data_IF_574707652489
#
_entry.id   IF_574707652489
#
_cell.length_a   1.000
_cell.length_b   1.000
_cell.length_c   1.000
_cell.angle_alpha   90.00
_cell.angle_beta   90.00
_cell.angle_gamma   90.00
#
_symmetry.space_group_name_H-M   'P 1'
#
loop_
_entity.id
_entity.type
_entity.pdbx_description
1 polymer ?
#
# COMPACT_ATOMS: atom_id res chain seq x y z
N UNK A 1 -15.39 -25.32 -13.60
CA UNK A 1 -14.05 -25.85 -14.49
C UNK A 1 -14.05 -26.84 -13.08
N UNK A 2 -13.65 -27.74 -12.90
CA UNK A 2 -13.43 -28.54 -12.11
C UNK A 2 -11.99 -28.42 -10.94
N UNK A 3 -10.97 -28.23 -11.65
CA UNK A 3 -9.72 -27.66 -10.82
C UNK A 3 -9.34 -26.34 -11.61
N UNK A 4 -9.52 -25.42 -10.77
CA UNK A 4 -9.25 -23.78 -11.28
C UNK A 4 -7.80 -23.22 -10.42
N UNK A 5 -7.15 -24.04 -9.82
CA UNK A 5 -5.94 -24.02 -9.63
C UNK A 5 -5.06 -24.66 -11.36
N UNK A 6 -5.14 -25.56 -11.59
CA UNK A 6 -4.65 -26.07 -12.95
C UNK A 6 -4.71 -24.89 -14.11
N UNK A 7 -6.27 -24.71 -14.04
CA UNK A 7 -6.22 -23.77 -14.97
C UNK A 7 -5.50 -22.07 -14.96
N UNK A 8 -6.07 -21.63 -13.56
CA UNK A 8 -4.91 -20.57 -13.40
C UNK A 8 -3.73 -20.51 -14.00
N UNK A 9 -3.02 -21.73 -13.42
CA UNK A 9 -1.44 -21.78 -13.62
C UNK A 9 -0.86 -22.11 -14.90
N UNK A 10 -1.91 -22.26 -15.64
CA UNK A 10 -1.87 -22.15 -17.14
C UNK A 10 -1.54 -21.24 -17.67
N UNK A 11 -2.18 -20.26 -17.05
CA UNK A 11 -1.53 -18.37 -17.54
C UNK A 11 -0.12 -17.95 -16.68
N UNK A 12 0.88 -18.67 -16.09
CA UNK A 12 1.69 -18.45 -15.98
C UNK A 12 3.34 -18.98 -16.80
N UNK A 13 4.01 -17.34 -17.30
CA UNK A 13 5.08 -17.87 -18.52
C UNK A 13 6.16 -17.57 -17.76
N UNK A 14 7.27 -17.94 -18.29
CA UNK A 14 8.88 -17.67 -17.84
C UNK A 14 8.92 -17.14 -19.44
N UNK A 15 9.45 -15.35 -18.80
CA UNK A 15 9.62 -14.45 -19.44
C UNK A 15 11.50 -13.80 -19.15
N UNK A 16 11.94 -13.42 -20.95
CA UNK A 16 13.15 -12.51 -20.55
C UNK A 16 12.75 -10.98 -20.64
N UNK A 17 13.34 -10.34 -19.55
CA UNK A 17 13.83 -9.00 -19.03
C UNK A 17 14.66 -8.24 -20.31
N UNK A 18 13.87 -7.33 -21.04
CA UNK A 18 14.80 -6.88 -21.88
C UNK A 18 15.93 -5.94 -21.31
N UNK A 19 17.09 -6.15 -21.70
CA UNK A 19 18.32 -5.56 -21.46
C UNK A 19 19.13 -5.95 -19.90
N UNK A 20 18.37 -7.13 -19.37
CA UNK A 20 19.14 -7.81 -17.88
C UNK A 20 18.84 -9.37 -18.61
N UNK A 21 20.31 -9.96 -17.90
CA UNK A 21 20.67 -11.36 -18.64
C UNK A 21 20.23 -12.55 -17.38
N UNK A 22 19.81 -11.25 -16.08
CA UNK A 22 18.98 -12.42 -15.73
C UNK A 22 18.04 -13.39 -16.23
N UNK A 23 18.30 -14.70 -15.24
CA UNK A 23 17.19 -16.03 -15.72
C UNK A 23 16.19 -15.64 -14.17
N UNK A 24 14.88 -16.76 -14.47
CA UNK A 24 13.95 -16.94 -13.53
C UNK A 24 12.90 -15.95 -13.58
N UNK A 25 12.90 -14.92 -14.99
CA UNK A 25 11.69 -13.94 -14.28
C UNK A 25 10.53 -14.62 -15.12
N UNK A 26 9.12 -14.44 -14.82
CA UNK A 26 8.01 -14.80 -14.71
C UNK A 26 6.81 -13.80 -14.73
N UNK A 27 5.50 -14.62 -16.07
CA UNK A 27 4.25 -12.97 -16.12
C UNK A 27 3.39 -14.54 -15.53
N UNK A 28 2.70 -13.53 -15.01
CA UNK A 28 1.18 -14.15 -15.05
C UNK A 28 0.07 -12.93 -15.19
N UNK A 29 -0.87 -13.54 -16.18
CA UNK A 29 -1.68 -12.76 -16.90
C UNK A 29 -2.97 -13.49 -16.64
N UNK A 30 -4.36 -13.42 -16.10
CA UNK A 30 -5.07 -14.38 -15.80
C UNK A 30 -6.01 -14.10 -14.78
N UNK A 31 -7.22 -14.61 -14.34
CA UNK A 31 -8.42 -14.30 -13.31
C UNK A 31 -7.45 -15.02 -11.74
N UNK A 32 -8.11 -13.96 -10.56
CA UNK A 32 -7.89 -14.43 -9.43
C UNK A 32 -8.38 -14.28 -8.62
N UNK A 33 -8.50 -14.52 -7.11
CA UNK A 33 -9.66 -14.11 -6.41
C UNK A 33 -8.79 -12.68 -5.58
N UNK A 34 -9.94 -11.11 -5.68
CA UNK A 34 -9.38 -10.23 -5.20
C UNK A 34 -8.23 -10.65 -3.48
N UNK A 35 -7.38 -10.08 -3.48
CA UNK A 35 -6.81 -10.02 -2.28
C UNK A 35 -6.38 -8.82 -2.20
N UNK A 36 -6.75 -7.64 -2.36
CA UNK A 36 -6.97 -6.33 -1.56
C UNK A 36 -8.42 -7.04 -0.45
N UNK A 37 -7.87 -6.29 0.67
CA UNK A 37 -9.17 -6.01 1.66
C UNK A 37 -9.47 -4.94 1.96
N UNK A 38 -10.47 -4.21 2.43
CA UNK A 38 -10.97 -3.38 2.25
C UNK A 38 -12.72 -3.03 2.37
N UNK A 39 -12.77 -2.05 3.14
CA UNK A 39 -14.36 -1.48 3.53
C UNK A 39 -14.37 -0.12 3.19
N UNK A 40 -14.67 0.49 1.81
CA UNK A 40 -14.77 1.76 1.43
C UNK A 40 -15.50 2.40 1.83
N UNK A 41 -16.17 1.60 1.04
CA UNK A 41 -18.20 2.11 1.17
C UNK A 41 -18.67 2.90 2.48
N UNK A 42 -18.51 2.03 3.49
CA UNK A 42 -18.09 2.78 5.01
C UNK A 42 -17.17 3.53 5.60
N UNK A 43 -15.98 4.19 4.93
CA UNK A 43 -15.12 5.15 4.87
C UNK A 43 -15.32 6.30 4.10
N UNK A 44 -16.32 6.07 3.03
CA UNK A 44 -15.91 7.04 2.02
C UNK A 44 -17.43 7.79 1.73
N UNK A 45 -18.73 7.28 2.30
CA UNK A 45 -20.11 7.84 2.07
C UNK A 45 -20.79 7.88 3.98
N UNK A 46 -20.51 8.79 4.65
CA UNK A 46 -21.21 9.34 5.96
C UNK A 46 -20.57 8.51 7.05
N UNK A 47 -19.09 7.89 6.70
CA UNK A 47 -18.69 7.27 7.78
C UNK A 47 -19.84 6.50 8.98
N UNK A 48 -19.85 5.58 7.88
CA UNK A 48 -20.33 3.83 8.45
C UNK A 48 -19.48 2.62 9.02
N UNK A 49 -18.28 3.13 9.38
CA UNK A 49 -17.34 2.34 10.26
C UNK A 49 -17.14 2.91 11.46
N UNK A 50 -16.98 2.26 12.38
CA UNK A 50 -15.79 2.15 13.96
C UNK A 50 -15.23 2.30 13.47
N UNK A 51 -13.81 3.13 13.65
CA UNK A 51 -12.43 3.24 13.54
C UNK A 51 -11.80 2.70 14.18
N UNK A 52 -12.67 2.57 16.10
CA UNK A 52 -12.21 2.60 16.59
C UNK A 52 -12.37 1.21 17.45
N UNK A 53 -13.21 0.45 16.57
CA UNK A 53 -13.79 -1.17 16.76
C UNK A 53 -12.57 -2.08 16.60
N UNK A 54 -13.34 -3.55 17.04
CA UNK A 54 -12.21 -4.28 16.19
C UNK A 54 -12.49 -4.46 14.86
N UNK A 55 -10.37 -4.94 14.44
CA UNK A 55 -10.55 -5.07 13.06
C UNK A 55 -11.06 -5.56 12.09
N UNK A 56 -11.66 -7.13 12.72
CA UNK A 56 -12.71 -7.89 12.04
C UNK A 56 -13.87 -7.55 12.37
N UNK A 57 -14.58 -6.35 13.00
CA UNK A 57 -16.00 -5.93 13.16
C UNK A 57 -16.67 -5.76 11.66
N UNK A 58 -16.00 -5.92 10.96
CA UNK A 58 -16.79 -5.33 9.25
C UNK A 58 -16.98 -6.64 8.18
N UNK A 59 -17.37 -6.17 6.99
CA UNK A 59 -17.08 -7.05 6.07
C UNK A 59 -16.21 -6.42 5.32
N UNK A 60 -14.98 -7.49 4.45
CA UNK A 60 -14.47 -6.87 2.95
C UNK A 60 -15.24 -7.30 2.50
N UNK A 61 -15.52 -5.63 1.63
CA UNK A 61 -16.44 -6.05 0.31
C UNK A 61 -15.83 -6.30 -0.64
N UNK A 62 -15.23 -6.58 -0.88
CA UNK A 62 -14.14 -7.45 -2.15
C UNK A 62 -14.09 -8.78 -2.21
N UNK A 63 -14.88 -9.56 -0.99
CA UNK A 63 -14.41 -10.78 -0.47
C UNK A 63 -14.71 -12.33 -1.67
N UNK A 64 -16.03 -11.98 -2.14
CA UNK A 64 -16.37 -12.73 -3.19
C UNK A 64 -16.00 -12.23 -4.44
N UNK A 65 -15.07 -11.34 -4.88
CA UNK A 65 -14.91 -10.96 -6.27
C UNK A 65 -13.43 -11.29 -6.90
N UNK A 66 -13.96 -11.43 -7.95
CA UNK A 66 -12.33 -12.16 -8.98
C UNK A 66 -11.92 -10.84 -9.99
N UNK A 67 -10.72 -10.75 -9.78
CA UNK A 67 -9.98 -9.93 -10.69
C UNK A 67 -8.79 -10.24 -11.77
N UNK A 68 -9.20 -9.86 -12.61
CA UNK A 68 -7.91 -10.33 -14.02
C UNK A 68 -6.63 -9.14 -13.25
N UNK A 69 -6.11 -10.18 -13.23
CA UNK A 69 -4.64 -9.76 -12.57
C UNK A 69 -3.16 -9.87 -13.47
N UNK A 70 -2.29 -8.69 -13.54
CA UNK A 70 -1.22 -8.95 -14.31
C UNK A 70 -0.08 -8.56 -13.32
N UNK A 71 0.63 -9.96 -12.88
CA UNK A 71 1.99 -10.49 -12.05
C UNK A 71 3.17 -10.72 -12.40
N UNK A 72 4.14 -9.99 -12.39
CA UNK A 72 5.55 -10.12 -12.75
C UNK A 72 6.52 -10.38 -11.54
N UNK A 73 6.75 -11.85 -11.57
CA UNK A 73 8.31 -11.79 -10.93
C UNK A 73 9.45 -11.70 -11.70
N UNK A 74 10.42 -10.71 -11.10
CA UNK A 74 11.31 -10.45 -11.43
C UNK A 74 12.74 -10.12 -11.09
N UNK A 75 13.58 -10.17 -11.23
CA UNK A 75 14.94 -10.55 -10.09
C UNK A 75 15.48 -9.21 -10.34
N UNK A 76 15.73 -9.02 -8.91
CA UNK A 76 16.05 -7.47 -8.08
C UNK A 76 17.21 -6.71 -9.36
N UNK A 77 18.21 -7.41 -9.63
CA UNK A 77 19.55 -7.08 -10.51
C UNK A 77 18.29 -6.16 -11.94
N UNK A 78 17.66 -7.06 -12.66
CA UNK A 78 17.02 -6.14 -13.66
C UNK A 78 16.10 -4.99 -13.13
N UNK A 79 15.84 -4.64 -11.57
CA UNK A 79 14.63 -3.45 -11.25
C UNK A 79 15.35 -1.89 -10.77
N UNK A 80 16.77 -2.55 -10.36
CA UNK A 80 17.96 -1.73 -9.58
C UNK A 80 18.54 -1.09 -10.62
N UNK A 81 19.50 0.34 -10.91
CA UNK A 81 20.30 0.73 -11.24
C UNK A 81 21.21 1.49 -10.35
N UNK A 82 22.46 1.31 -10.30
CA UNK A 82 23.55 1.94 -9.54
C UNK A 82 23.50 1.44 -8.15
N UNK A 83 23.92 2.00 -7.10
CA UNK A 83 23.92 1.86 -5.75
C UNK A 83 22.64 2.07 -4.47
N UNK A 84 21.61 2.90 -5.86
CA UNK A 84 20.14 2.94 -5.03
C UNK A 84 19.32 1.72 -4.62
N UNK A 85 19.14 1.08 -3.52
CA UNK A 85 18.31 -0.13 -3.59
C UNK A 85 16.76 0.57 -3.42
N UNK A 86 16.33 1.69 -3.26
CA UNK A 86 14.77 1.97 -3.33
C UNK A 86 14.32 2.61 -4.99
N UNK A 87 13.25 1.61 -5.04
CA UNK A 87 12.65 1.78 -6.44
C UNK A 87 11.36 2.04 -5.54
N UNK A 88 10.78 3.13 -7.05
CA UNK A 88 9.47 3.80 -6.76
C UNK A 88 8.45 4.17 -8.01
N UNK A 89 7.14 3.24 -7.83
CA UNK A 89 6.46 2.90 -8.75
C UNK A 89 4.57 3.46 -8.68
N UNK A 90 4.19 4.20 -9.62
CA UNK A 90 2.87 4.28 -9.53
C UNK A 90 2.15 3.88 -11.07
N UNK A 91 0.85 3.60 -10.49
CA UNK A 91 0.08 3.77 -11.56
C UNK A 91 -0.28 4.43 -12.19
N UNK A 92 -0.89 4.07 -13.58
CA UNK A 92 -1.86 5.37 -14.63
C UNK A 92 -2.89 4.97 -14.98
N UNK A 93 -4.28 5.03 -15.02
CA UNK A 93 -5.34 5.15 -15.97
C UNK A 93 -5.37 6.02 -17.70
N UNK A 94 -5.18 5.83 -18.54
CA UNK A 94 -5.51 6.96 -19.50
C UNK A 94 -6.76 6.35 -20.30
N UNK A 95 -7.37 7.32 -20.65
CA UNK A 95 -8.55 7.64 -21.57
C UNK A 95 -8.62 8.36 -22.87
N UNK A 96 -8.80 7.47 -23.95
CA UNK A 96 -8.98 8.19 -25.37
C UNK A 96 -8.85 7.14 -26.32
N UNK A 97 -9.34 7.34 -27.76
CA UNK A 97 -9.35 6.62 -28.57
C UNK A 97 -8.32 7.26 -29.28
N UNK A 98 -8.01 8.17 -29.54
CA UNK A 98 -6.57 8.94 -30.03
C UNK A 98 -5.10 8.75 -29.44
N UNK A 99 -4.01 8.64 -29.88
CA UNK A 99 -2.74 8.66 -29.57
C UNK A 99 -2.48 9.89 -29.61
N UNK A 100 -1.61 10.83 -28.08
CA UNK A 100 -1.58 9.67 -27.37
C UNK A 100 -2.62 9.98 -26.52
N UNK A 101 -3.05 9.07 -25.95
CA UNK A 101 -4.36 8.95 -24.81
C UNK A 101 -4.06 10.20 -23.39
N UNK A 102 -4.79 10.61 -23.22
CA UNK A 102 -5.04 11.46 -21.87
C UNK A 102 -4.72 10.55 -20.15
N UNK A 103 -4.51 11.22 -19.51
CA UNK A 103 -4.02 10.39 -18.18
C UNK A 103 -5.35 10.89 -17.06
N UNK A 104 -6.04 10.45 -16.88
CA UNK A 104 -7.09 10.22 -15.97
C UNK A 104 -6.88 9.80 -14.48
N UNK A 105 -5.97 9.14 -14.42
CA UNK A 105 -6.16 8.54 -12.86
C UNK A 105 -4.88 7.86 -12.67
N UNK A 106 -4.16 8.41 -11.46
CA UNK A 106 -3.01 8.00 -11.42
C UNK A 106 -3.02 6.76 -9.59
N UNK A 107 -2.22 6.29 -9.15
CA UNK A 107 -2.25 5.19 -7.46
C UNK A 107 -0.93 5.39 -7.70
N UNK A 108 0.00 5.77 -6.14
CA UNK A 108 1.11 5.03 -5.41
C UNK A 108 0.02 4.68 -4.23
N UNK A 109 0.34 5.08 -3.57
CA UNK A 109 -0.60 4.57 -1.83
C UNK A 109 -1.98 4.78 -1.63
N UNK A 110 -2.15 3.62 -1.68
CA UNK A 110 -3.96 3.81 -1.60
C UNK A 110 -4.57 4.66 -1.05
N UNK A 111 -4.60 5.27 -0.26
CA UNK A 111 -5.69 6.06 0.41
C UNK A 111 -4.77 7.93 0.53
N UNK A 112 -3.88 7.92 -0.36
CA UNK A 112 -3.88 9.26 -1.10
C UNK A 112 -4.89 9.69 -2.09
N UNK A 113 -4.32 9.34 -3.09
CA UNK A 113 -5.93 9.96 -4.34
C UNK A 113 -7.16 9.68 -3.54
N UNK A 114 -7.58 8.69 -2.56
CA UNK A 114 -8.77 8.35 -1.94
C UNK A 114 -9.25 9.32 -0.88
N UNK A 115 -8.73 9.48 -0.19
CA UNK A 115 -9.15 10.28 1.33
C UNK A 115 -7.87 11.71 0.85
N UNK A 116 -6.54 11.58 0.62
CA UNK A 116 -6.03 12.43 1.33
C UNK A 116 -5.70 13.81 -0.23
N UNK A 117 -5.90 13.26 -1.06
CA UNK A 117 -6.78 14.65 -1.94
C UNK A 117 -8.00 15.31 -1.75
N UNK A 118 -8.27 16.29 -1.62
CA UNK A 118 -9.46 16.90 -1.92
C UNK A 118 -10.09 16.75 -2.92
N UNK A 119 -11.34 16.42 -3.01
CA UNK A 119 -12.31 16.47 -4.52
C UNK A 119 -12.20 17.17 -5.48
N UNK A 120 -11.57 18.28 -4.72
CA UNK A 120 -11.70 20.01 -5.49
C UNK A 120 -10.14 19.96 -6.62
N UNK A 121 -9.40 19.09 -6.22
CA UNK A 121 -8.36 18.55 -7.09
C UNK A 121 -8.14 17.75 -7.20
N UNK A 122 -8.60 16.60 -7.13
CA UNK A 122 -8.62 15.10 -7.69
C UNK A 122 -8.45 14.95 -8.61
N UNK A 123 -9.02 15.68 -9.96
CA UNK A 123 -8.96 15.51 -11.22
C UNK A 123 -7.33 16.11 -11.57
N UNK A 124 -7.06 17.55 -10.92
CA UNK A 124 -5.67 18.33 -11.31
C UNK A 124 -4.63 16.73 -10.95
N UNK A 125 -4.72 16.42 -9.69
CA UNK A 125 -3.80 15.13 -8.61
C UNK A 125 -3.91 13.76 -10.01
N UNK A 126 -4.86 13.50 -10.66
CA UNK A 126 -5.04 12.31 -11.39
C UNK A 126 -4.61 12.39 -12.87
N UNK A 127 -4.27 14.16 -13.19
CA UNK A 127 -3.78 13.94 -14.58
C UNK A 127 -2.50 14.41 -14.27
N UNK A 128 -1.87 14.61 -13.23
CA UNK A 128 0.01 15.02 -12.95
C UNK A 128 0.49 13.68 -12.58
N UNK A 129 1.90 14.43 -12.88
CA UNK A 129 2.59 13.39 -12.51
C UNK A 129 3.24 13.88 -11.15
N UNK A 130 3.95 12.63 -10.43
CA UNK A 130 4.38 12.50 -8.74
C UNK A 130 5.26 14.00 -8.78
N UNK A 131 6.29 13.81 -9.58
CA UNK A 131 7.52 14.99 -9.90
C UNK A 131 7.22 16.43 -9.28
N UNK A 132 5.87 16.65 -9.27
CA UNK A 132 5.40 18.28 -8.84
C UNK A 132 4.45 18.27 -7.93
N UNK A 133 4.31 16.72 -6.54
CA UNK A 133 3.34 16.66 -5.53
C UNK A 133 3.62 17.66 -4.50
N UNK A 134 4.73 17.94 -4.11
CA UNK A 134 5.48 18.86 -2.87
C UNK A 134 4.79 19.99 -3.22
N UNK A 135 4.71 20.86 -5.01
CA UNK A 135 4.27 22.17 -5.31
C UNK A 135 2.84 22.30 -5.56
N UNK A 136 2.40 21.40 -5.63
CA UNK A 136 0.95 21.39 -5.78
C UNK A 136 -0.23 20.78 -4.75
N UNK A 137 0.41 19.67 -3.95
CA UNK A 137 -0.50 18.61 -3.01
C UNK A 137 -0.14 18.52 -2.19
N UNK A 138 1.07 19.12 -1.61
CA UNK A 138 1.49 19.16 0.02
C UNK A 138 0.24 19.55 1.19
N UNK A 139 -0.16 20.28 1.21
CA UNK A 139 -1.20 21.01 2.06
C UNK A 139 -2.00 19.95 2.27
N UNK A 140 -2.72 19.22 1.40
CA UNK A 140 -3.38 18.19 1.61
C UNK A 140 -2.68 16.67 2.71
N UNK A 141 -1.56 16.50 2.44
CA UNK A 141 -0.37 15.68 3.32
C UNK A 141 -0.30 16.13 5.14
N UNK A 142 -0.03 17.55 4.60
CA UNK A 142 0.73 18.38 5.94
C UNK A 142 -0.79 18.86 6.87
N UNK A 143 -2.07 18.89 6.39
CA UNK A 143 -2.90 19.67 6.55
C UNK A 143 -4.04 18.54 6.37
N UNK A 144 -3.94 17.02 6.61
CA UNK A 144 -5.22 16.15 6.66
C UNK A 144 -6.19 16.62 7.17
N UNK A 145 -7.69 16.46 6.45
CA UNK A 145 -8.99 16.84 6.60
C UNK A 145 -9.52 15.14 7.86
N UNK A 146 -8.68 14.06 7.71
CA UNK A 146 -9.46 12.61 7.94
C UNK A 146 -9.42 12.96 9.57
N UNK A 147 -8.63 13.38 10.25
CA UNK A 147 -8.18 13.04 11.54
C UNK A 147 -9.20 14.44 12.23
N UNK A 148 -9.75 15.03 11.67
CA UNK A 148 -10.65 16.56 12.15
C UNK A 148 -11.92 16.03 11.89
N UNK A 149 -12.21 14.79 10.72
CA UNK A 149 -12.79 14.51 10.64
C UNK A 149 -13.63 13.26 11.94
N UNK A 150 -12.56 12.37 11.90
CA UNK A 150 -12.51 11.35 12.78
C UNK A 150 -12.64 12.18 14.39
N UNK A 151 -12.06 13.22 14.75
CA UNK A 151 -12.41 13.55 16.17
C UNK A 151 -13.95 14.12 16.17
N UNK A 152 -13.83 14.80 15.30
CA UNK A 152 -15.91 15.09 15.03
C UNK A 152 -16.82 14.28 15.22
N UNK A 153 -16.67 12.96 14.89
CA UNK A 153 -17.70 11.86 15.33
C UNK A 153 -17.08 10.76 15.76
N UNK A 154 -15.95 10.70 16.27
CA UNK A 154 -15.33 9.47 17.55
C UNK A 154 -14.50 10.47 18.42
N UNK A 155 -14.47 11.70 18.79
CA UNK A 155 -13.76 12.56 19.77
C UNK A 155 -12.35 11.76 19.73
N UNK A 156 -11.43 11.24 18.75
CA UNK A 156 -9.81 11.44 18.66
C UNK A 156 -9.15 12.62 18.62
N UNK A 157 -8.08 12.65 19.27
CA UNK A 157 -7.04 13.80 19.21
C UNK A 157 -6.90 13.93 18.00
N UNK A 158 -7.18 14.95 16.75
CA UNK A 158 -6.21 14.79 16.24
C UNK A 158 -4.67 15.34 16.37
N UNK A 159 -3.86 14.81 15.70
CA UNK A 159 -2.64 15.24 15.28
C UNK A 159 -2.12 16.50 14.94
N UNK A 160 -1.23 17.22 15.84
CA UNK A 160 -1.06 18.32 15.62
C UNK A 160 -0.27 18.75 13.84
N UNK A 161 -0.39 19.54 13.56
CA UNK A 161 -0.23 19.42 11.94
C UNK A 161 1.21 21.09 12.08
N UNK A 162 1.79 20.99 11.33
CA UNK A 162 1.80 20.52 10.03
C UNK A 162 2.62 18.77 9.43
N UNK A 163 1.87 18.20 9.48
CA UNK A 163 2.18 16.32 9.27
C UNK A 163 3.50 16.26 8.24
N UNK A 164 4.38 16.49 9.29
CA UNK A 164 6.12 16.11 8.62
C UNK A 164 6.18 14.36 8.06
N UNK A 165 5.58 13.43 9.01
CA UNK A 165 5.33 12.29 8.98
C UNK A 165 4.82 11.86 7.93
N UNK A 166 3.64 12.33 7.73
CA UNK A 166 2.87 11.65 6.34
C UNK A 166 3.98 12.20 4.93
N UNK A 167 4.79 13.49 5.51
CA UNK A 167 5.38 13.42 3.94
C UNK A 167 6.42 12.79 3.29
N UNK A 168 6.71 11.93 4.84
CA UNK A 168 8.32 10.78 4.87
C UNK A 168 7.11 9.49 4.28
N UNK A 169 5.97 9.28 4.95
CA UNK A 169 5.66 8.20 4.68
C UNK A 169 4.84 8.32 2.85
N UNK A 170 4.65 9.35 2.68
CA UNK A 170 3.78 8.90 1.01
C UNK A 170 4.30 9.88 -0.11
N UNK A 171 5.57 10.71 0.71
CA UNK A 171 6.08 11.66 -0.52
C UNK A 171 7.85 11.52 -0.36
N UNK A 172 8.36 11.17 0.58
CA UNK A 172 9.80 11.26 0.33
C UNK A 172 10.38 9.98 0.52
N UNK A 173 9.47 9.17 0.93
CA UNK A 173 9.74 8.03 1.87
C UNK A 173 10.59 7.85 3.76
N UNK A 174 10.42 6.62 3.79
CA UNK A 174 10.81 6.71 5.55
C UNK A 174 12.26 6.55 5.65
N UNK A 175 12.90 7.73 6.36
CA UNK A 175 14.35 7.42 6.45
C UNK A 175 15.03 6.07 7.26
N UNK A 176 16.03 5.70 6.28
CA UNK A 176 16.79 4.33 6.59
C UNK A 176 15.81 3.30 6.04
N UNK A 177 14.39 3.35 5.67
CA UNK A 177 13.61 2.62 4.83
C UNK A 177 13.29 2.52 4.06
N UNK A 178 12.52 3.32 2.99
CA UNK A 178 11.89 3.79 1.56
C UNK A 178 12.17 5.32 1.58
N UNK A 179 13.22 5.53 1.93
CA UNK A 179 13.79 6.91 1.35
C UNK A 179 14.90 6.36 0.19
N UNK A 180 14.85 7.42 -1.03
CA UNK A 180 15.86 7.38 -1.83
C UNK A 180 17.15 7.88 -1.74
N UNK A 181 18.14 7.59 -2.05
CA UNK A 181 19.43 8.41 -1.59
C UNK A 181 19.73 9.25 -2.58
N UNK A 182 19.18 9.80 -3.30
CA UNK A 182 18.67 10.81 -3.63
C UNK A 182 18.52 12.26 -3.28
N UNK A 183 16.58 11.51 -2.58
CA UNK A 183 16.43 12.65 -1.75
C UNK A 183 16.93 12.42 -0.21
N UNK A 184 17.55 11.58 0.23
CA UNK A 184 18.22 11.86 1.43
C UNK A 184 19.53 12.57 1.46
N UNK A 185 20.19 12.55 0.28
CA UNK A 185 20.79 14.20 -0.07
C UNK A 185 20.79 15.10 -0.64
N UNK A 186 19.41 15.43 -0.39
CA UNK A 186 18.73 16.89 -0.45
C UNK A 186 18.57 17.35 -2.16
N UNK A 187 18.91 16.32 -3.09
CA UNK A 187 19.35 16.40 -4.61
C UNK A 187 17.93 16.21 -5.24
N UNK A 188 17.05 15.13 -4.42
CA UNK A 188 15.73 14.43 -5.48
C UNK A 188 14.70 15.38 -4.94
N UNK A 189 13.29 14.55 -5.94
CA UNK A 189 11.88 15.31 -6.11
C UNK A 189 10.96 14.42 -5.50
N UNK A 190 10.51 14.07 -4.25
CA UNK A 190 9.74 13.28 -3.63
C UNK A 190 8.22 13.83 -4.33
N UNK A 191 7.35 12.54 -4.18
CA UNK A 191 6.48 12.60 -5.15
C UNK A 191 5.64 11.38 -4.70
N UNK A 192 4.52 11.42 -4.50
CA UNK A 192 3.72 9.85 -4.30
C UNK A 192 3.64 8.85 -5.22
N UNK A 193 4.23 7.96 -4.52
CA UNK A 193 4.76 6.42 -5.14
C UNK A 193 4.65 5.51 -3.97
N UNK A 194 4.60 4.34 -4.41
CA UNK A 194 4.82 3.28 -3.45
C UNK A 194 6.03 2.85 -3.45
N UNK A 195 7.07 2.85 -2.47
CA UNK A 195 8.89 2.76 -2.59
C UNK A 195 8.47 1.09 -1.98
N UNK A 196 9.51 0.63 -2.66
CA UNK A 196 10.14 -0.60 -2.31
C UNK A 196 11.88 -0.80 -2.26
N UNK A 197 12.30 -0.78 -1.17
CA UNK A 197 13.78 -0.95 -0.65
C UNK A 197 14.03 -2.37 -0.92
N UNK A 198 14.94 -2.89 -2.34
CA UNK A 198 14.85 -4.39 -3.07
C UNK A 198 16.11 -5.11 -1.96
N UNK A 199 16.78 -4.16 -1.38
CA UNK A 199 18.28 -4.84 -0.12
C UNK A 199 17.28 -5.06 1.16
N UNK A 200 16.41 -4.43 1.31
CA UNK A 200 15.73 -4.88 3.11
C UNK A 200 14.42 -5.56 2.80
N UNK A 201 14.38 -6.43 3.45
CA UNK A 201 15.52 -7.05 4.61
C UNK A 201 16.12 -8.11 3.47
N UNK A 202 16.89 -8.05 4.06
CA UNK A 202 18.67 -8.76 3.24
C UNK A 202 17.52 -10.61 2.87
N UNK A 203 17.11 -10.80 3.63
CA UNK A 203 16.36 -12.50 3.38
C UNK A 203 14.57 -11.67 3.82
N UNK A 204 13.91 -11.88 2.65
CA UNK A 204 12.56 -11.67 2.43
C UNK A 204 11.49 -12.72 3.84
N UNK A 205 10.27 -11.78 4.70
CA UNK A 205 9.85 -12.55 5.80
C UNK A 205 9.32 -13.74 5.42
N UNK A 206 9.57 -14.61 5.58
CA UNK A 206 8.55 -16.09 5.50
C UNK A 206 7.12 -15.40 5.65
N UNK A 207 6.37 -16.18 4.44
CA UNK A 207 5.13 -15.97 4.91
C UNK A 207 4.84 -16.10 6.16
N UNK A 208 4.67 -17.41 6.81
CA UNK A 208 4.04 -17.89 8.24
C UNK A 208 4.94 -16.79 9.37
N UNK A 209 5.33 -15.75 9.41
CA UNK A 209 5.78 -14.88 10.01
C UNK A 209 5.92 -13.52 9.13
N UNK A 210 4.92 -13.33 8.13
CA UNK A 210 4.53 -11.67 8.15
C UNK A 210 3.43 -11.50 8.76
N UNK A 211 3.39 -10.15 9.51
CA UNK A 211 2.56 -9.53 10.33
C UNK A 211 1.47 -8.47 8.75
N UNK A 212 0.06 -8.46 9.22
CA UNK A 212 -0.69 -7.93 8.42
C UNK A 212 -0.40 -6.53 8.56
N UNK A 213 -0.09 -5.96 9.86
CA UNK A 213 -0.02 -4.71 10.34
C UNK A 213 1.81 -3.99 9.76
N UNK A 214 2.50 -5.02 8.92
CA UNK A 214 3.64 -4.75 8.28
C UNK A 214 4.62 -3.30 9.33
N UNK A 215 5.18 -1.94 8.70
CA UNK A 215 5.45 -1.57 9.47
C UNK A 215 5.13 -1.11 11.02
N UNK A 216 4.16 -0.80 11.49
CA UNK A 216 3.41 -0.65 12.92
C UNK A 216 3.21 -1.98 13.90
N UNK A 217 3.59 -3.40 13.03
CA UNK A 217 4.44 -4.65 13.63
C UNK A 217 5.54 -4.50 13.98
N UNK A 218 6.52 -3.69 13.78
CA UNK A 218 7.92 -3.74 13.34
C UNK A 218 8.31 -5.45 12.23
N UNK A 219 7.34 -5.61 11.45
CA UNK A 219 7.75 -5.89 10.37
C UNK A 219 7.93 -5.21 8.67
N UNK A 220 9.07 -4.33 9.26
CA UNK A 220 9.60 -3.49 7.94
C UNK A 220 10.01 -4.27 6.94
N UNK A 221 9.64 -5.53 6.76
CA UNK A 221 9.64 -5.95 4.98
C UNK A 221 7.85 -5.98 4.61
N UNK A 222 7.58 -5.39 5.57
CA UNK A 222 5.41 -5.07 4.97
C UNK A 222 5.52 -3.43 4.47
N UNK A 223 4.73 -3.12 4.49
CA UNK A 223 4.13 -1.70 3.71
C UNK A 223 4.06 -0.54 5.03
N UNK A 224 4.84 0.02 4.64
CA UNK A 224 5.06 0.75 3.23
C UNK A 224 6.50 0.25 2.07
N UNK A 225 6.97 -0.17 2.67
CA UNK A 225 8.29 -1.53 1.95
C UNK A 225 8.42 -2.00 1.15
N UNK A 226 7.17 -1.32 0.20
CA UNK A 226 6.34 -2.21 -0.80
C UNK A 226 4.97 -2.60 -0.52
N UNK A 227 4.19 -3.65 -0.85
CA UNK A 227 3.04 -4.01 -0.49
C UNK A 227 3.19 -5.79 -0.43
N UNK A 228 2.83 -6.21 0.47
CA UNK A 228 2.44 -7.91 0.43
C UNK A 228 1.42 -7.71 0.32
N UNK A 229 0.70 -8.80 -0.08
CA UNK A 229 -0.68 -9.31 -0.32
C UNK A 229 -1.17 -8.82 1.02
N UNK A 230 -0.62 -10.18 1.79
CA UNK A 230 -1.38 -9.86 3.46
C UNK A 230 -1.22 -8.26 4.24
N UNK A 231 -0.49 -7.55 3.65
CA UNK A 231 -0.72 -6.31 4.54
C UNK A 231 -1.82 -5.36 4.33
N UNK A 232 -2.19 -4.94 5.60
CA UNK A 232 -3.69 -4.60 5.91
C UNK A 232 -3.29 -3.11 5.67
N UNK A 233 -3.32 -2.57 4.60
CA UNK A 233 -2.81 -1.16 4.30
C UNK A 233 -3.74 0.10 4.54
N UNK A 234 -5.14 -0.65 4.68
CA UNK A 234 -6.34 0.81 5.17
C UNK A 234 -5.82 0.77 6.58
N UNK A 235 -5.95 -0.35 7.36
CA UNK A 235 -5.52 -0.09 8.76
C UNK A 235 -4.18 0.48 9.38
N UNK A 236 -3.10 0.60 8.48
CA UNK A 236 -1.75 1.03 8.32
C UNK A 236 -1.92 1.73 8.27
N UNK A 237 -2.58 3.02 6.67
CA UNK A 237 -3.00 4.58 6.26
C UNK A 237 -3.60 4.97 7.28
N UNK A 238 -4.92 4.54 7.60
CA UNK A 238 -5.50 5.10 8.80
C UNK A 238 -4.78 5.38 10.32
N UNK A 239 -3.95 3.95 10.73
CA UNK A 239 -2.93 4.39 11.70
C UNK A 239 -2.27 5.17 12.00
N UNK A 240 -2.01 5.32 10.75
CA UNK A 240 -0.09 6.69 10.59
C UNK A 240 -1.32 8.39 10.19
N UNK A 241 -2.32 8.17 9.37
CA UNK A 241 -2.81 9.26 9.40
C UNK A 241 -3.75 9.80 10.90
N UNK A 242 -4.07 8.90 11.81
CA UNK A 242 -3.95 9.21 13.51
C UNK A 242 -3.21 9.38 13.88
N UNK A 243 -1.33 9.90 13.55
CA UNK A 243 -0.60 9.89 13.95
C UNK A 243 0.74 8.97 14.83
N UNK A 244 0.31 7.58 14.14
CA UNK A 244 0.95 6.73 15.39
C UNK A 244 2.68 7.14 14.59
N UNK A 245 3.29 7.45 14.02
CA UNK A 245 4.19 7.23 13.44
C UNK A 245 5.00 9.36 13.90
N UNK A 246 4.39 10.08 14.34
CA UNK A 246 4.39 11.25 15.07
C UNK A 246 5.28 10.80 16.35
N UNK A 247 6.18 12.52 16.53
CA UNK A 247 6.58 12.24 17.88
C UNK A 247 6.00 11.67 19.14
N UNK A 248 5.06 12.75 19.53
CA UNK A 248 4.15 12.40 20.53
C UNK A 248 3.02 11.47 20.57
N UNK A 249 2.31 10.92 19.02
CA UNK A 249 1.44 9.49 19.55
C UNK A 249 0.11 9.92 19.98
N UNK A 250 -0.01 10.86 19.50
CA UNK A 250 -1.68 11.69 20.48
C UNK A 250 -2.66 10.51 21.31
N UNK A 251 -2.32 9.95 20.49
CA UNK A 251 -3.88 8.67 20.45
C UNK A 251 -3.28 7.00 21.59
N UNK A 252 -1.86 6.79 21.63
CA UNK A 252 -1.56 5.78 21.89
C UNK A 252 -1.29 4.95 21.30
N UNK A 253 -1.10 5.20 19.96
CA UNK A 253 -1.33 4.00 18.53
C UNK A 253 -0.18 2.92 18.51
N UNK A 254 -0.48 1.86 17.99
CA UNK A 254 0.56 1.12 17.36
C UNK A 254 1.20 1.35 16.76
N UNK A 255 3.00 1.60 17.01
CA UNK A 255 3.88 2.05 16.41
C UNK A 255 5.24 1.22 16.56
N UNK A 256 6.16 0.62 15.39
CA UNK A 256 7.09 0.54 15.45
C UNK A 256 8.50 1.83 15.67
N UNK A 257 8.58 1.44 17.24
CA UNK A 257 9.67 2.16 17.67
C UNK A 257 11.34 1.69 16.99
N UNK A 258 11.97 3.30 15.98
CA UNK A 258 13.60 2.43 15.77
C UNK A 258 14.20 3.36 16.60
N UNK A 259 14.08 4.01 17.57
CA UNK A 259 14.87 5.07 18.06
C UNK A 259 16.18 3.77 19.26
N UNK A 260 15.29 2.97 19.56
CA UNK A 260 16.40 1.88 20.28
C UNK A 260 17.01 1.09 19.53
N UNK A 261 18.05 0.12 20.26
CA UNK A 261 18.64 -0.64 19.79
C UNK A 261 18.14 -1.80 19.03
N UNK A 262 16.85 -1.99 18.49
CA UNK A 262 16.75 -2.91 17.98
C UNK A 262 15.52 -2.19 17.72
N UNK A 263 13.93 -3.11 16.70
CA UNK A 263 12.75 -2.52 16.62
C UNK A 263 12.07 -2.96 17.54
N UNK A 264 11.07 -2.28 18.53
CA UNK A 264 10.25 -2.49 19.20
C UNK A 264 8.64 -2.07 18.86
N UNK A 265 7.48 -3.05 19.22
CA UNK A 265 6.15 -2.82 18.83
C UNK A 265 6.02 -1.86 20.34
N UNK A 266 5.05 -0.52 20.07
CA UNK A 266 4.59 0.12 20.85
C UNK A 266 3.33 0.34 20.95
N UNK A 267 2.66 0.14 22.35
CA UNK A 267 1.57 0.35 22.03
C UNK A 267 0.41 -1.00 21.65
N UNK A 268 1.21 -2.01 21.19
CA UNK A 268 0.34 -3.24 20.99
C UNK A 268 -0.83 -3.37 21.11
N UNK A 269 -1.71 -3.39 20.12
CA UNK A 269 -3.11 -3.94 19.80
C UNK A 269 -3.73 -2.56 19.80
N UNK A 270 -3.30 -0.98 19.73
CA UNK A 270 -4.28 0.32 19.47
C UNK A 270 -4.23 0.23 18.11
N UNK A 271 -4.64 0.11 17.16
CA UNK A 271 -4.85 0.70 15.80
C UNK A 271 -6.32 1.66 15.45
N UNK A 272 -6.18 2.06 14.50
CA UNK A 272 -7.38 2.88 13.78
C UNK A 272 -7.56 1.86 12.50
N UNK A 273 -9.41 1.32 12.74
CA UNK A 273 -9.30 0.56 11.38
C UNK A 273 -10.72 0.59 10.63
N UNK A 274 -10.65 -0.16 9.42
CA UNK A 274 -11.94 -0.14 8.56
C UNK A 274 -12.76 -1.01 8.93
N UNK A 275 -12.41 -2.28 9.84
CA UNK A 275 -13.06 -3.41 10.27
C UNK A 275 -12.92 -4.63 9.41
N UNK A 276 -12.29 -4.77 8.52
CA UNK A 276 -11.86 -5.21 7.41
C UNK A 276 -10.11 -5.91 7.21
N UNK A 277 -10.36 -7.15 8.37
CA UNK A 277 -8.93 -7.72 8.00
C UNK A 277 -8.72 -8.59 7.09
N UNK A 278 -7.30 -8.69 6.90
CA UNK A 278 -6.83 -9.76 6.03
C UNK A 278 -6.85 -11.23 6.77
N UNK A 279 -6.88 -12.28 5.56
CA UNK A 279 -6.95 -13.51 6.01
C UNK A 279 -5.77 -14.02 5.84
N UNK A 280 -4.67 -14.43 6.35
CA UNK A 280 -3.39 -15.24 5.47
C UNK A 280 -4.00 -16.34 4.53
N UNK A 281 -4.73 -17.08 5.07
CA UNK A 281 -5.33 -18.37 3.85
C UNK A 281 -5.91 -18.09 2.75
N UNK A 282 -6.31 -16.55 2.43
CA UNK A 282 -6.76 -15.98 1.40
C UNK A 282 -5.69 -15.98 0.47
N UNK A 283 -4.11 -16.14 0.24
CA UNK A 283 -2.89 -16.24 -0.40
C UNK A 283 -2.09 -17.18 -0.30
N UNK A 284 -1.99 -17.07 -1.73
CA UNK A 284 -0.88 -18.32 -1.99
C UNK A 284 0.54 -18.18 -1.62
N UNK A 285 1.47 -19.05 -1.27
CA UNK A 285 2.62 -19.17 -0.63
C UNK A 285 3.68 -19.23 -2.15
N UNK A 286 3.22 -19.35 -3.79
CA UNK A 286 3.86 -19.66 -4.69
C UNK A 286 3.45 -18.41 -5.76
N UNK A 287 4.22 -17.91 -6.41
CA UNK A 287 3.61 -17.13 -7.69
C UNK A 287 3.09 -17.44 -8.35
N UNK A 288 1.57 -16.59 -8.53
CA UNK A 288 1.83 -15.20 -8.58
C UNK A 288 1.06 -14.51 -6.64
N UNK A 289 1.04 -15.47 -5.81
CA UNK A 289 0.92 -15.03 -4.21
C UNK A 289 -1.16 -14.58 -4.45
N UNK A 290 -1.70 -14.49 -4.88
CA UNK A 290 -3.10 -14.49 -4.96
C UNK A 290 -3.73 -15.77 -5.41
N UNK A 291 -4.99 -16.04 -4.51
CA UNK A 291 -6.24 -17.20 -4.77
C UNK A 291 -6.28 -17.89 -6.21
N UNK A 292 -6.87 -18.52 -6.35
CA UNK A 292 -7.21 -19.32 -7.12
C UNK A 292 -8.88 -18.50 -6.96
N UNK A 293 -9.44 -18.39 -8.57
CA UNK A 293 -10.28 -17.93 -8.69
C UNK A 293 -11.73 -17.92 -7.76
N UNK A 294 -12.45 -17.50 -7.57
CA UNK A 294 -13.64 -18.09 -6.64
C UNK A 294 -14.28 -18.89 -8.04
N UNK A 295 -15.04 -20.06 -7.66
CA UNK A 295 -16.16 -20.80 -9.03
C UNK A 295 -17.35 -19.36 -8.78
N UNK A 296 -17.45 -19.37 -10.12
CA UNK A 296 -18.96 -18.92 -10.89
C UNK A 296 -20.21 -19.56 -10.68
N UNK A 297 -20.08 -20.57 -10.11
CA UNK A 297 -21.37 -21.61 -9.94
C UNK A 297 -20.75 -22.33 -8.49
N UNK A 298 -21.83 -22.63 -7.37
CA UNK A 298 -21.56 -23.22 -6.35
C UNK A 298 -21.77 -24.45 -6.17
N UNK A 299 -22.16 -25.12 -7.67
CA UNK A 299 -22.14 -26.14 -7.82
C UNK A 299 -21.24 -26.62 -8.93
N UNK A 300 -20.08 -26.94 -8.76
CA UNK A 300 -19.26 -27.72 -9.19
C UNK A 300 -18.50 -28.62 -9.28
#
# INVERSE_FOLDING_TARGET
IPDYATYANNHIYDVAIPGCDAEGARVFVGQRREGFVFNLGEVFDLFNTDPLGPRDGELNILDDKNVTSIALEIPIECLTADDDPVIGGWTTARRGANVPRAQVSRLGSPLVNEVVIGLDRKDAFNASRPIADLTHFASFVTNPTLPVLIEALFGVTPPATPRIDLVQAFVTGIPGLTEPAAIAAGGGRGGEMLRLNTAFPETPTPRAEQEDLGFLACDLGGFPNGRRPIDDVIDIELTVVEGAITAENPNALQTCDLSGDAPAVVNEGAVVTDGARPNPDDYLAVFPYLNTPLPGSPSN
#
